data_IF_676934802317
#
_entry.id   IF_676934802317
#
_cell.length_a   1.000
_cell.length_b   1.000
_cell.length_c   1.000
_cell.angle_alpha   90.00
_cell.angle_beta   90.00
_cell.angle_gamma   90.00
#
_symmetry.space_group_name_H-M   'P 1'
#
loop_
_entity.id
_entity.type
_entity.pdbx_description
1 polymer ?
#
# COMPACT_ATOMS: atom_id res chain seq x y z
N UNK A 1 -52.41 1.50 -15.65
CA UNK A 1 -51.00 1.52 -15.73
C UNK A 1 -50.10 1.86 -14.51
N UNK A 2 -49.12 1.12 -14.06
CA UNK A 2 -48.44 1.67 -13.07
C UNK A 2 -47.42 0.94 -12.62
N UNK A 3 -46.18 0.94 -13.40
CA UNK A 3 -45.22 0.20 -13.73
C UNK A 3 -44.26 0.96 -12.18
N UNK A 4 -44.05 -0.66 -11.61
CA UNK A 4 -43.12 -0.66 -10.47
C UNK A 4 -41.48 -0.62 -10.65
N UNK A 5 -40.93 0.48 -10.49
CA UNK A 5 -40.04 0.50 -11.01
C UNK A 5 -38.63 0.22 -9.70
N UNK A 6 -38.72 -0.97 -9.71
CA UNK A 6 -37.41 -1.76 -8.44
C UNK A 6 -36.32 -1.31 -8.61
N UNK A 7 -36.15 0.38 -7.99
CA UNK A 7 -34.91 0.38 -7.82
C UNK A 7 -33.57 -0.70 -7.35
N UNK A 8 -32.93 -1.01 -7.94
CA UNK A 8 -31.69 -1.75 -7.09
C UNK A 8 -30.65 0.18 -6.65
N UNK A 9 -30.62 -0.40 -5.20
CA UNK A 9 -29.34 -0.02 -4.51
C UNK A 9 -28.77 -0.48 -4.74
N UNK A 10 -27.69 0.14 -5.58
CA UNK A 10 -26.29 -0.39 -5.27
C UNK A 10 -26.04 0.15 -4.09
N UNK A 11 -25.72 -0.99 -3.02
CA UNK A 11 -24.84 -0.44 -1.64
C UNK A 11 -23.40 -0.26 -2.07
N UNK A 12 -22.86 1.10 -1.65
CA UNK A 12 -21.84 1.29 -1.97
C UNK A 12 -20.64 0.24 -0.65
N UNK A 13 -20.13 -0.41 -1.75
CA UNK A 13 -19.10 -1.53 -1.13
C UNK A 13 -18.67 -0.61 0.08
N UNK A 14 -18.91 -1.30 1.17
CA UNK A 14 -18.20 -0.90 2.62
C UNK A 14 -16.48 -1.01 2.73
N UNK A 15 -15.48 -0.05 2.32
CA UNK A 15 -14.35 -0.30 2.12
C UNK A 15 -13.92 -1.44 3.34
N UNK A 16 -14.12 -2.52 2.72
CA UNK A 16 -13.59 -3.80 3.52
C UNK A 16 -12.01 -4.18 3.15
N UNK A 17 -11.45 -3.99 4.40
CA UNK A 17 -10.22 -4.44 4.75
C UNK A 17 -9.05 -5.20 3.74
N UNK A 18 -9.19 -3.52 2.60
CA UNK A 18 -8.58 -4.02 1.63
C UNK A 18 -7.01 -3.97 2.01
N UNK A 19 -6.44 -5.56 1.93
CA UNK A 19 -4.90 -5.64 1.88
C UNK A 19 -3.70 -5.08 0.31
N UNK A 20 -3.11 -4.36 0.84
CA UNK A 20 -2.72 -3.44 -0.86
C UNK A 20 -2.22 -4.73 -1.37
N UNK A 21 -2.46 -4.49 -3.23
CA UNK A 21 -2.00 -5.48 -3.94
C UNK A 21 -0.12 -5.56 -4.39
N UNK A 22 -0.04 -6.31 -3.40
CA UNK A 22 1.53 -6.83 -3.46
C UNK A 22 2.24 -6.81 -4.72
N UNK A 23 1.73 -7.69 -5.65
CA UNK A 23 1.84 -7.77 -6.82
C UNK A 23 2.32 -6.78 -7.51
N UNK A 24 1.34 -5.69 -7.53
CA UNK A 24 1.04 -4.50 -8.49
C UNK A 24 2.39 -3.67 -7.76
N UNK A 25 2.52 -3.34 -6.66
CA UNK A 25 3.40 -2.75 -5.92
C UNK A 25 4.78 -3.20 -6.11
N UNK A 26 5.10 -4.87 -5.99
CA UNK A 26 6.48 -4.84 -6.41
C UNK A 26 6.41 -4.73 -8.06
N UNK A 27 5.83 -5.02 -8.85
CA UNK A 27 5.94 -4.75 -10.56
C UNK A 27 5.95 -3.03 -10.67
N UNK A 28 5.75 -2.22 -9.68
CA UNK A 28 5.68 -1.05 -9.78
C UNK A 28 7.19 -0.16 -9.43
N UNK A 29 7.87 -1.25 -8.26
CA UNK A 29 9.08 -1.79 -7.82
C UNK A 29 10.32 -1.86 -8.44
N UNK A 30 9.56 -2.76 -9.43
CA UNK A 30 10.52 -3.80 -10.78
C UNK A 30 11.45 -4.46 -9.85
N UNK A 31 10.92 -5.12 -9.20
CA UNK A 31 10.70 -6.20 -8.19
C UNK A 31 10.38 -7.45 -7.83
N UNK A 32 10.63 -8.91 -8.13
CA UNK A 32 10.04 -9.72 -7.94
C UNK A 32 8.68 -9.57 -6.63
N UNK A 33 7.50 -10.30 -6.59
CA UNK A 33 6.50 -9.87 -5.09
C UNK A 33 6.99 -11.00 -4.00
N UNK A 34 7.73 -12.23 -4.22
CA UNK A 34 8.42 -12.71 -2.92
C UNK A 34 9.62 -11.98 -2.21
N UNK A 35 10.04 -11.49 -2.84
CA UNK A 35 10.98 -10.44 -2.56
C UNK A 35 10.44 -8.88 -1.64
N UNK A 36 9.75 -8.57 -2.60
CA UNK A 36 8.90 -7.33 -1.50
C UNK A 36 7.72 -7.92 -0.23
N UNK A 37 7.50 -9.03 -0.36
CA UNK A 37 6.89 -9.85 0.97
C UNK A 37 8.19 -9.93 2.17
N UNK A 38 8.83 -10.84 1.44
CA UNK A 38 10.23 -11.03 2.41
C UNK A 38 10.73 -9.50 3.18
N UNK A 39 10.75 -8.85 2.07
CA UNK A 39 11.40 -7.41 2.69
C UNK A 39 10.58 -6.80 3.57
N UNK A 40 9.11 -7.37 4.22
CA UNK A 40 8.98 -6.47 5.03
C UNK A 40 8.02 -7.17 6.03
N UNK A 41 8.95 -8.40 6.10
CA UNK A 41 8.95 -9.18 7.13
C UNK A 41 9.31 -8.58 8.64
N UNK A 42 10.32 -7.74 8.83
CA UNK A 42 10.87 -7.20 9.73
C UNK A 42 10.35 -5.50 9.89
N UNK A 43 8.93 -5.39 9.46
CA UNK A 43 8.68 -3.73 9.18
C UNK A 43 7.98 -4.20 10.35
N UNK A 44 7.59 -3.16 11.09
CA UNK A 44 6.38 -2.80 12.06
C UNK A 44 5.26 -1.93 11.74
N UNK A 45 4.25 -2.05 10.61
CA UNK A 45 2.79 -1.07 10.45
C UNK A 45 2.62 -0.93 11.03
N UNK A 46 1.89 -0.03 11.17
CA UNK A 46 0.75 0.76 12.04
C UNK A 46 -0.61 0.00 11.78
N UNK A 47 -1.11 -0.38 13.01
CA UNK A 47 -2.50 -0.95 13.06
C UNK A 47 -3.79 -0.42 12.05
N UNK A 48 -3.48 0.90 13.00
CA UNK A 48 -3.92 1.85 12.20
C UNK A 48 -4.04 2.49 10.87
N UNK A 49 -2.98 2.06 10.42
CA UNK A 49 -2.93 2.27 9.34
C UNK A 49 -1.99 3.79 8.89
N UNK A 50 -1.78 4.56 10.58
CA UNK A 50 -1.67 5.70 10.03
C UNK A 50 -0.26 6.10 10.85
N UNK A 51 0.78 5.44 10.29
CA UNK A 51 1.82 5.81 11.37
C UNK A 51 2.11 7.29 11.25
N UNK A 52 2.78 7.50 12.78
CA UNK A 52 3.82 8.44 12.69
C UNK A 52 4.95 9.04 11.66
N UNK A 53 5.42 10.22 11.99
CA UNK A 53 6.54 9.90 10.69
C UNK A 53 7.80 9.47 11.55
N UNK A 54 8.19 9.44 12.88
CA UNK A 54 9.20 8.82 13.49
C UNK A 54 8.84 7.14 13.25
N UNK A 55 7.20 6.59 13.50
CA UNK A 55 7.26 5.28 12.97
C UNK A 55 7.33 4.91 11.61
N UNK A 56 7.13 5.74 10.40
CA UNK A 56 7.40 5.99 8.92
C UNK A 56 8.52 5.38 8.81
N UNK A 57 9.86 6.71 9.54
CA UNK A 57 10.83 6.61 9.20
C UNK A 57 11.61 5.25 9.71
N UNK A 58 11.42 4.92 10.61
CA UNK A 58 11.59 3.27 11.65
C UNK A 58 11.69 2.37 10.68
N UNK A 59 10.58 2.28 10.40
CA UNK A 59 9.95 0.95 9.08
C UNK A 59 10.72 1.55 7.93
N UNK A 60 10.53 2.72 7.31
CA UNK A 60 11.56 2.62 6.21
C UNK A 60 13.41 2.46 6.11
N UNK A 61 13.78 2.59 7.54
CA UNK A 61 15.15 1.99 8.17
C UNK A 61 15.82 1.08 7.69
N UNK A 62 14.43 -0.14 7.73
CA UNK A 62 14.59 -1.40 7.36
C UNK A 62 14.39 -1.70 6.14
N UNK A 63 13.23 -1.29 5.76
CA UNK A 63 12.75 -1.89 4.55
C UNK A 63 13.67 -1.15 3.59
N UNK A 64 14.33 -0.10 3.55
CA UNK A 64 14.82 0.65 2.24
C UNK A 64 16.30 -0.34 1.63
N UNK A 65 16.86 -0.42 2.83
CA UNK A 65 18.49 -1.39 2.42
C UNK A 65 18.12 -2.64 1.95
N UNK A 66 16.83 -3.59 2.30
CA UNK A 66 16.46 -4.74 1.62
C UNK A 66 15.93 -4.78 0.22
N UNK A 67 15.22 -3.40 -0.32
CA UNK A 67 14.57 -3.23 -1.22
C UNK A 67 15.19 -3.05 -2.59
N UNK A 68 16.07 -2.06 -1.87
CA UNK A 68 17.56 -1.73 -2.57
C UNK A 68 18.63 -2.90 -3.05
N UNK A 69 18.88 -3.91 -2.21
CA UNK A 69 19.39 -4.92 -2.28
C UNK A 69 19.03 -5.68 -3.70
N UNK A 70 17.87 -5.80 -3.79
CA UNK A 70 16.71 -6.04 -4.92
C UNK A 70 16.69 -5.37 -6.36
N UNK A 71 16.32 -4.02 -6.34
CA UNK A 71 16.99 -2.63 -6.94
C UNK A 71 17.58 -1.56 -6.16
N UNK A 72 18.70 -0.97 -7.00
CA UNK A 72 19.57 0.08 -5.96
C UNK A 72 18.70 1.36 -6.78
N UNK A 73 18.17 0.99 -7.56
CA UNK A 73 17.08 2.16 -8.09
C UNK A 73 16.08 2.78 -6.89
N UNK A 74 15.85 1.85 -6.59
CA UNK A 74 14.62 2.24 -5.35
C UNK A 74 14.92 3.56 -4.69
N UNK A 75 14.36 4.31 -4.63
CA UNK A 75 15.00 5.57 -3.61
C UNK A 75 13.58 5.46 -2.86
N UNK A 76 13.78 6.46 -1.47
CA UNK A 76 12.45 6.82 -0.60
C UNK A 76 10.83 7.54 -0.92
N UNK A 77 11.85 8.52 -2.22
CA UNK A 77 10.46 9.09 -2.70
C UNK A 77 9.47 7.99 -3.87
N UNK A 78 10.70 7.08 -4.44
CA UNK A 78 9.71 6.12 -5.59
C UNK A 78 9.10 5.46 -4.13
N UNK A 79 9.52 4.67 -3.64
CA UNK A 79 8.57 3.75 -2.82
C UNK A 79 7.03 4.68 -1.86
N UNK A 80 7.46 5.99 -1.28
CA UNK A 80 6.70 6.68 -1.43
C UNK A 80 5.38 6.75 -1.86
N UNK A 81 5.78 7.40 -3.13
CA UNK A 81 4.76 7.28 -4.45
C UNK A 81 4.16 5.81 -4.69
N UNK A 82 4.98 4.56 -4.74
CA UNK A 82 4.27 3.66 -5.69
C UNK A 82 3.17 2.90 -4.53
N UNK A 83 4.05 3.13 -2.77
CA UNK A 83 2.87 2.98 -1.43
C UNK A 83 1.14 3.66 -1.19
N UNK A 84 1.95 4.88 -1.49
CA UNK A 84 0.89 5.85 -1.41
C UNK A 84 -0.47 5.54 -2.65
N UNK A 85 -0.25 5.18 -3.86
CA UNK A 85 -0.82 5.01 -5.16
C UNK A 85 -1.76 4.18 -4.53
N UNK A 86 -1.63 2.77 -3.95
CA UNK A 86 -1.94 1.24 -3.75
C UNK A 86 -2.71 1.79 -2.04
N UNK A 87 -2.80 2.48 -1.60
CA UNK A 87 -3.14 2.98 -0.19
C UNK A 87 -4.67 3.49 0.28
N UNK A 88 -5.53 2.32 0.28
CA UNK A 88 -7.00 2.58 0.09
C UNK A 88 -7.48 4.19 0.97
N UNK A 89 -7.30 4.57 1.80
CA UNK A 89 -6.91 5.61 2.72
C UNK A 89 -6.70 6.92 1.72
N UNK A 90 -5.99 6.61 0.61
CA UNK A 90 -4.83 7.67 -0.36
C UNK A 90 -3.58 7.61 0.37
N UNK A 91 -3.32 9.01 -0.32
CA UNK A 91 -1.86 9.34 -0.23
C UNK A 91 -1.36 9.62 1.34
N UNK A 92 -0.25 9.60 2.08
CA UNK A 92 -0.30 10.21 3.30
C UNK A 92 0.08 11.60 3.44
N UNK A 93 -0.76 12.37 4.17
CA UNK A 93 -0.57 13.92 4.53
C UNK A 93 1.22 13.98 4.75
N UNK A 94 1.43 14.99 4.21
CA UNK A 94 3.10 15.46 4.86
C UNK A 94 2.87 16.37 5.56
#
# INVERSE_FOLDING_TARGET
MTRLALLLMLAPLAASAQTRPTDLIAADLGIEEAQFVACFADVRPDPGHAPSGPRQRANKAVLLPCLQAANPAITNAALDRVMDRYRPEGPMRK
#
